data_IF_148347631711
#
_entry.id   IF_148347631711
#
_cell.length_a   1.000
_cell.length_b   1.000
_cell.length_c   1.000
_cell.angle_alpha   90.00
_cell.angle_beta   90.00
_cell.angle_gamma   90.00
#
_symmetry.space_group_name_H-M   'P 1'
#
loop_
_entity.id
_entity.type
_entity.pdbx_description
1 polymer ?
#
# COMPACT_ATOMS: atom_id res chain seq x y z
N UNK A 1 1.92 -2.43 -2.23
CA UNK A 1 2.62 -1.53 -3.77
C UNK A 1 2.61 -0.16 -3.44
N UNK A 2 1.92 0.34 -3.30
CA UNK A 2 1.69 2.58 -3.84
C UNK A 2 2.01 2.61 -1.79
N UNK A 3 1.11 1.87 -1.31
CA UNK A 3 1.01 2.60 0.09
C UNK A 3 2.13 2.09 1.05
N UNK A 4 3.05 1.09 0.55
CA UNK A 4 4.25 0.16 1.29
C UNK A 4 5.41 0.95 0.72
N UNK A 5 5.33 1.73 -0.87
CA UNK A 5 6.39 2.59 -1.70
C UNK A 5 6.20 3.59 -0.67
N UNK A 6 4.99 4.54 -0.37
CA UNK A 6 5.34 5.54 0.56
C UNK A 6 5.44 5.55 2.27
N UNK A 7 5.57 4.12 2.73
CA UNK A 7 5.83 4.21 3.92
C UNK A 7 7.61 3.76 4.43
N UNK A 8 8.01 3.03 2.84
CA UNK A 8 9.69 2.61 2.91
C UNK A 8 10.61 3.37 2.45
N UNK A 9 9.92 4.70 1.36
CA UNK A 9 10.57 5.29 0.71
C UNK A 9 11.36 6.57 1.52
N UNK A 10 12.48 7.31 2.00
CA UNK A 10 12.72 8.35 2.71
C UNK A 10 12.17 9.63 1.80
N UNK A 11 12.46 10.93 2.71
CA UNK A 11 11.58 11.79 1.39
C UNK A 11 12.86 12.31 0.68
N UNK A 12 12.84 13.04 -0.26
CA UNK A 12 13.71 13.45 -1.28
C UNK A 12 13.74 15.04 -1.47
N UNK A 13 12.90 15.59 -1.14
CA UNK A 13 12.49 16.81 -0.97
C UNK A 13 12.05 17.19 -2.49
N UNK A 14 12.27 18.48 -3.11
CA UNK A 14 12.22 18.86 -4.52
C UNK A 14 13.06 18.60 -5.20
N UNK A 15 13.42 17.42 -6.28
CA UNK A 15 14.69 17.07 -6.74
C UNK A 15 13.91 17.58 -8.17
N UNK A 16 14.61 17.96 -9.12
CA UNK A 16 14.72 18.76 -10.82
C UNK A 16 14.01 17.00 -11.72
N UNK A 17 14.08 15.58 -11.18
CA UNK A 17 13.94 14.49 -11.48
C UNK A 17 13.20 13.53 -10.89
N UNK A 18 12.22 12.73 -10.78
CA UNK A 18 11.64 11.83 -9.97
C UNK A 18 12.60 10.82 -9.92
N UNK A 19 12.85 10.07 -8.34
CA UNK A 19 13.54 8.87 -8.49
C UNK A 19 13.42 7.75 -9.15
N UNK A 20 11.54 7.82 -8.96
CA UNK A 20 10.94 6.72 -9.58
C UNK A 20 9.63 6.69 -10.29
N UNK A 21 9.11 6.20 -11.24
CA UNK A 21 8.31 7.12 -12.30
C UNK A 21 7.11 5.51 -12.05
N UNK A 22 6.03 5.29 -12.01
CA UNK A 22 5.16 4.59 -11.51
C UNK A 22 4.06 4.90 -13.01
N UNK A 23 3.90 3.85 -13.82
CA UNK A 23 2.64 4.32 -14.87
C UNK A 23 1.50 3.03 -14.66
N UNK A 24 0.79 3.49 -14.39
CA UNK A 24 -0.40 2.54 -14.40
C UNK A 24 -1.13 2.29 -15.34
N UNK A 25 -0.84 1.49 -15.96
CA UNK A 25 -2.07 1.40 -17.32
C UNK A 25 -3.33 0.55 -17.32
N UNK A 26 -4.26 0.78 -18.23
CA UNK A 26 -5.46 0.83 -17.40
C UNK A 26 -6.46 1.34 -16.45
N UNK A 27 -5.68 2.16 -16.12
CA UNK A 27 -5.97 2.72 -14.87
C UNK A 27 -7.71 2.85 -14.17
N UNK A 28 -8.46 2.57 -15.14
CA UNK A 28 -9.90 2.62 -14.78
C UNK A 28 -9.83 1.08 -14.31
N UNK A 29 -9.67 0.16 -14.23
CA UNK A 29 -9.55 -0.87 -13.56
C UNK A 29 -8.85 -0.95 -12.06
N UNK A 30 -8.04 0.13 -11.86
CA UNK A 30 -8.04 0.17 -10.37
C UNK A 30 -9.07 0.69 -9.58
N UNK A 31 -9.59 1.58 -9.86
CA UNK A 31 -11.00 2.13 -9.41
C UNK A 31 -12.58 1.10 -9.48
N UNK A 32 -12.40 0.92 -10.61
CA UNK A 32 -13.74 0.04 -11.12
C UNK A 32 -14.30 -1.09 -9.89
N UNK A 33 -15.81 -0.73 -8.91
CA UNK A 33 -15.46 -1.26 -7.90
C UNK A 33 -15.06 -1.53 -6.91
N UNK A 34 -14.08 -0.13 -6.23
CA UNK A 34 -12.71 -0.45 -5.78
C UNK A 34 -13.82 0.12 -4.27
N UNK A 35 -13.42 -0.90 -2.97
CA UNK A 35 -13.98 -0.13 -1.77
C UNK A 35 -13.62 0.77 -1.46
N UNK A 36 -14.16 2.03 -0.63
CA UNK A 36 -13.95 3.02 -0.29
C UNK A 36 -13.05 3.85 0.52
N UNK A 37 -12.73 2.30 1.38
CA UNK A 37 -11.36 2.68 1.91
C UNK A 37 -10.04 2.20 1.32
N UNK A 38 -10.19 1.73 0.41
CA UNK A 38 -8.85 2.00 -0.52
C UNK A 38 -8.97 2.73 -1.62
N UNK A 39 -10.01 3.53 -2.38
CA UNK A 39 -10.01 5.00 -3.36
C UNK A 39 -9.42 5.83 -1.89
N UNK A 40 -9.57 5.70 -0.77
CA UNK A 40 -9.28 7.26 0.26
C UNK A 40 -8.16 6.81 0.84
N UNK A 41 -7.28 5.79 0.57
CA UNK A 41 -6.04 5.24 0.63
C UNK A 41 -5.11 5.98 -0.59
N UNK A 42 -5.58 5.33 -1.73
CA UNK A 42 -5.05 6.09 -3.44
C UNK A 42 -5.16 7.23 -3.28
N UNK A 43 -5.98 8.30 -2.77
CA UNK A 43 -6.01 9.97 -2.69
C UNK A 43 -4.89 10.01 -1.91
N UNK A 44 -4.85 9.47 -1.02
CA UNK A 44 -3.50 9.99 0.99
C UNK A 44 -2.46 9.54 -0.02
N UNK A 45 -2.22 8.89 -1.05
CA UNK A 45 -0.64 8.21 -1.17
C UNK A 45 -0.32 9.04 -2.56
N UNK A 46 -1.10 9.07 -2.88
CA UNK A 46 -0.75 10.15 -4.34
C UNK A 46 -0.99 11.93 -4.23
N UNK A 47 -1.20 12.28 -2.44
CA UNK A 47 -0.73 13.85 -2.74
C UNK A 47 0.33 13.63 -1.77
N UNK A 48 0.93 12.56 -1.28
CA UNK A 48 1.94 12.65 -0.38
C UNK A 48 3.52 12.22 -1.13
N UNK A 49 2.88 11.57 -2.30
CA UNK A 49 4.17 10.45 -2.77
C UNK A 49 4.95 11.04 -3.33
N UNK A 50 4.68 12.71 -3.70
CA UNK A 50 5.50 13.95 -4.78
C UNK A 50 6.81 14.23 -3.74
N UNK A 51 6.70 14.09 -2.66
CA UNK A 51 7.97 14.22 -1.38
C UNK A 51 8.79 13.41 -1.37
N UNK A 52 8.42 12.31 -1.70
CA UNK A 52 9.32 11.06 -2.17
C UNK A 52 10.38 11.17 -3.28
N UNK A 53 9.98 11.76 -3.91
CA UNK A 53 10.48 11.81 -5.15
C UNK A 53 9.85 10.74 -6.31
N UNK A 54 9.23 10.33 -5.99
CA UNK A 54 7.54 9.34 -7.16
C UNK A 54 6.72 9.97 -7.72
N UNK A 55 7.09 9.80 -9.44
CA UNK A 55 6.40 10.66 -10.16
C UNK A 55 4.93 9.10 -10.52
N UNK A 56 3.57 9.77 -10.40
CA UNK A 56 2.54 8.80 -10.49
C UNK A 56 1.62 8.77 -12.15
N UNK A 57 2.10 8.12 -13.10
CA UNK A 57 1.14 8.93 -14.55
C UNK A 57 -0.08 7.60 -14.40
N UNK A 58 -1.21 7.77 -14.68
CA UNK A 58 -2.45 7.64 -14.87
C UNK A 58 -2.64 7.42 -16.33
N UNK A 59 -2.61 6.14 -16.85
CA UNK A 59 -2.85 6.01 -18.39
C UNK A 59 -4.73 5.20 -18.57
N UNK A 60 -5.18 6.02 -19.57
CA UNK A 60 -6.90 5.54 -19.87
C UNK A 60 -6.90 5.86 -20.70
N UNK A 61 -8.38 5.11 -21.07
CA UNK A 61 -9.32 5.43 -22.14
C UNK A 61 -10.02 6.90 -22.38
N UNK A 62 -10.71 6.87 -20.93
CA UNK A 62 -11.57 8.40 -21.11
C UNK A 62 -11.15 8.53 -19.65
N UNK A 63 -10.86 10.15 -19.36
CA UNK A 63 -10.40 11.23 -17.98
C UNK A 63 -11.52 10.65 -17.04
N UNK A 64 -12.94 10.37 -17.53
CA UNK A 64 -13.91 10.47 -16.06
C UNK A 64 -13.16 8.78 -15.45
N UNK A 65 -12.49 7.67 -16.22
CA UNK A 65 -12.48 6.58 -15.43
C UNK A 65 -11.72 6.54 -14.11
N UNK A 66 -10.94 7.76 -13.89
CA UNK A 66 -10.07 8.12 -12.67
C UNK A 66 -11.31 9.29 -12.05
N UNK A 67 -11.11 8.75 -10.75
CA UNK A 67 -11.99 9.84 -9.81
C UNK A 67 -11.30 11.17 -9.84
N UNK A 68 -12.40 12.07 -9.33
CA UNK A 68 -12.26 13.83 -9.42
C UNK A 68 -11.15 14.09 -8.52
N UNK A 69 -11.39 12.91 -7.22
CA UNK A 69 -9.91 13.66 -6.19
C UNK A 69 -8.83 13.29 -6.80
N UNK A 70 -8.69 11.58 -7.10
CA UNK A 70 -7.67 11.96 -7.92
C UNK A 70 -6.66 12.56 -9.35
N UNK A 71 -7.94 12.74 -9.72
CA UNK A 71 -7.59 14.24 -10.60
C UNK A 71 -7.32 15.49 -10.77
N UNK A 72 -8.05 16.03 -9.40
CA UNK A 72 -7.55 17.01 -8.85
C UNK A 72 -5.85 17.03 -8.62
N UNK A 73 -5.42 15.94 -8.10
CA UNK A 73 -3.95 16.15 -7.63
C UNK A 73 -2.86 15.75 -8.89
N UNK A 74 -3.24 15.43 -10.34
CA UNK A 74 -2.23 15.51 -11.71
C UNK A 74 -2.35 16.54 -11.92
N UNK A 75 -1.25 17.48 -12.14
CA UNK A 75 -1.43 18.43 -12.52
C UNK A 75 -0.72 18.65 -14.18
N UNK A 76 0.45 17.11 -14.53
CA UNK A 76 0.61 16.77 -15.85
C UNK A 76 -0.56 16.26 -16.81
N UNK A 77 -0.63 16.75 -17.77
CA UNK A 77 -1.58 15.55 -18.91
C UNK A 77 -1.14 15.79 -19.80
N UNK A 78 -1.36 14.57 -20.98
CA UNK A 78 -1.13 14.31 -21.87
C UNK A 78 -2.08 13.84 -22.66
N UNK A 79 -2.70 14.03 -23.40
CA UNK A 79 -4.09 14.01 -24.20
C UNK A 79 -4.25 13.43 -25.77
N UNK A 80 -4.37 12.02 -25.88
CA UNK A 80 -4.08 11.57 -27.13
C UNK A 80 -5.27 11.64 -28.13
N UNK A 81 -5.44 11.62 -29.09
CA UNK A 81 -7.03 11.63 -30.07
C UNK A 81 -7.64 10.66 -29.15
N UNK A 82 -9.02 11.15 -29.21
CA UNK A 82 -10.08 10.34 -28.65
C UNK A 82 -11.24 10.39 -29.74
N UNK A 83 -11.30 9.57 -30.50
CA UNK A 83 -12.45 9.36 -31.23
C UNK A 83 -14.13 9.23 -30.93
N UNK A 84 -14.71 10.33 -30.91
CA UNK A 84 -16.18 10.38 -30.45
C UNK A 84 -16.89 9.45 -31.45
N UNK A 85 -17.27 8.19 -31.31
CA UNK A 85 -18.78 7.61 -32.00
C UNK A 85 -20.26 8.39 -31.84
N UNK A 86 -20.14 8.21 -29.99
CA UNK A 86 -21.29 8.49 -29.24
C UNK A 86 -22.06 9.82 -28.98
N UNK A 87 -22.72 10.25 -28.75
CA UNK A 87 -23.29 11.59 -27.92
C UNK A 87 -22.77 11.54 -26.60
N UNK A 88 -22.73 10.55 -25.93
CA UNK A 88 -22.28 10.24 -24.87
C UNK A 88 -20.09 10.49 -24.94
N UNK A 89 -19.38 9.94 -25.92
CA UNK A 89 -17.99 10.63 -26.13
C UNK A 89 -18.19 11.68 -26.29
N UNK A 90 -18.80 12.39 -27.25
CA UNK A 90 -18.90 14.07 -27.43
C UNK A 90 -19.15 15.09 -26.19
N UNK A 91 -20.16 14.96 -25.29
CA UNK A 91 -19.81 15.27 -24.37
C UNK A 91 -19.26 15.20 -23.16
N UNK A 92 -18.40 13.68 -23.27
CA UNK A 92 -17.37 13.48 -22.02
C UNK A 92 -16.29 14.64 -22.76
N UNK A 93 -15.80 14.53 -23.94
CA UNK A 93 -15.08 14.98 -24.75
C UNK A 93 -15.20 16.66 -24.55
N UNK A 94 -15.82 17.17 -24.76
CA UNK A 94 -15.89 18.60 -24.03
C UNK A 94 -15.97 18.70 -22.77
N UNK A 95 -16.71 18.39 -21.95
CA UNK A 95 -16.26 18.01 -20.24
C UNK A 95 -14.62 17.93 -20.48
N UNK A 96 -13.96 16.97 -20.86
CA UNK A 96 -12.70 16.83 -20.98
C UNK A 96 -11.64 18.16 -21.21
N UNK A 97 -11.80 19.13 -22.01
CA UNK A 97 -11.19 20.09 -22.96
C UNK A 97 -11.41 21.28 -22.19
N UNK A 98 -13.12 21.79 -20.91
CA UNK A 98 -13.01 22.07 -20.33
C UNK A 98 -11.53 22.48 -18.88
N UNK A 99 -11.04 21.28 -19.37
CA UNK A 99 -10.24 21.00 -17.72
C UNK A 99 -8.83 21.87 -17.93
N UNK A 100 -8.59 21.53 -19.65
CA UNK A 100 -7.08 22.07 -19.76
C UNK A 100 -7.56 23.63 -19.21
N UNK A 101 -5.91 24.49 -19.26
CA UNK A 101 -5.61 25.82 -19.52
C UNK A 101 -5.87 26.26 -21.02
N UNK A 102 -6.23 27.50 -20.99
CA UNK A 102 -7.04 28.36 -22.33
C UNK A 102 -5.61 28.14 -23.31
N UNK A 103 -5.64 28.62 -24.12
CA UNK A 103 -5.02 28.52 -25.46
C UNK A 103 -5.39 29.74 -26.01
N UNK A 104 -4.07 30.73 -26.08
CA UNK A 104 -4.64 31.75 -27.13
C UNK A 104 -4.32 31.53 -28.63
N UNK A 105 -4.11 30.16 -28.92
CA UNK A 105 -2.96 29.73 -30.40
C UNK A 105 -4.36 28.62 -30.86
N UNK A 106 -4.93 28.26 -29.92
CA UNK A 106 -6.17 27.10 -30.77
C UNK A 106 -7.42 27.34 -30.20
N UNK A 107 -8.38 27.27 -31.43
CA UNK A 107 -9.83 26.53 -30.50
C UNK A 107 -9.90 25.99 -30.13
N UNK A 108 -9.68 25.63 -28.80
CA UNK A 108 -9.78 23.73 -27.93
C UNK A 108 -10.69 22.96 -28.75
N UNK A 109 -11.84 23.58 -29.05
CA UNK A 109 -12.85 22.55 -29.33
C UNK A 109 -12.79 22.02 -30.54
N UNK A 110 -12.47 22.49 -31.55
CA UNK A 110 -12.48 22.71 -32.76
C UNK A 110 -11.13 21.76 -33.05
N UNK A 111 -9.66 22.15 -32.44
CA UNK A 111 -8.72 21.79 -32.85
C UNK A 111 -8.53 19.87 -32.52
N UNK A 112 -8.99 19.83 -31.10
CA UNK A 112 -8.97 18.35 -30.55
C UNK A 112 -9.80 17.45 -31.84
N UNK A 113 -10.99 17.94 -32.54
CA UNK A 113 -11.83 17.38 -33.68
C UNK A 113 -10.86 16.53 -34.57
N UNK A 114 -9.66 17.70 -34.48
CA UNK A 114 -8.93 17.56 -36.42
C UNK A 114 -7.35 16.88 -35.70
N UNK A 115 -7.37 16.74 -34.51
CA UNK A 115 -5.95 16.19 -34.01
C UNK A 115 -5.80 14.37 -35.02
N UNK A 116 -4.73 14.19 -35.40
CA UNK A 116 -4.53 12.71 -36.13
C UNK A 116 -3.55 11.97 -34.90
N UNK A 117 -3.17 10.67 -35.50
CA UNK A 117 -2.49 10.17 -35.20
C UNK A 117 -2.01 10.31 -34.74
N UNK A 118 -0.71 10.37 -33.67
CA UNK A 118 0.39 10.58 -33.19
C UNK A 118 0.79 12.35 -33.00
N UNK A 119 -0.56 12.75 -32.63
CA UNK A 119 -0.44 14.02 -31.91
C UNK A 119 -1.00 13.87 -30.53
N UNK A 120 -0.73 14.99 -29.83
CA UNK A 120 -1.50 14.84 -28.60
C UNK A 120 -1.64 16.53 -27.95
N UNK A 121 -2.80 16.73 -27.04
CA UNK A 121 -2.72 18.09 -26.36
C UNK A 121 -1.88 17.83 -25.48
N UNK A 122 -0.66 18.83 -25.03
CA UNK A 122 -0.23 18.77 -24.26
C UNK A 122 0.31 19.44 -22.71
N UNK A 123 -0.17 19.55 -21.61
CA UNK A 123 -0.05 20.67 -20.76
C UNK A 123 0.90 20.10 -19.13
N UNK A 124 1.82 20.79 -19.16
CA UNK A 124 3.00 20.16 -17.57
C UNK A 124 2.69 21.62 -16.72
N UNK A 125 2.96 21.21 -15.59
CA UNK A 125 3.18 22.45 -14.55
C UNK A 125 4.96 22.97 -14.74
N UNK A 126 4.54 24.36 -14.83
CA UNK A 126 6.03 25.01 -14.91
C UNK A 126 6.46 24.98 -13.42
N UNK A 127 8.11 25.54 -13.27
CA UNK A 127 8.48 25.35 -12.13
C UNK A 127 8.06 25.81 -10.64
N UNK A 128 6.78 26.77 -10.69
CA UNK A 128 6.49 27.95 -9.75
C UNK A 128 4.83 26.25 -9.91
N UNK A 129 4.52 25.15 -10.53
CA UNK A 129 3.58 24.31 -10.33
C UNK A 129 2.53 25.11 -11.09
N UNK A 130 2.65 26.06 -11.73
CA UNK A 130 1.60 26.33 -12.47
C UNK A 130 0.87 25.85 -13.99
N UNK A 131 0.31 24.96 -14.60
CA UNK A 131 -0.36 24.29 -15.64
C UNK A 131 0.31 25.52 -17.04
N UNK A 132 0.81 25.17 -17.32
CA UNK A 132 1.07 25.85 -18.84
C UNK A 132 0.30 25.66 -19.91
N UNK A 133 0.26 26.41 -20.78
CA UNK A 133 -0.72 26.78 -21.70
C UNK A 133 -0.67 25.55 -22.27
N UNK A 134 -1.90 25.20 -23.14
CA UNK A 134 -2.37 23.98 -23.64
C UNK A 134 -1.56 24.02 -24.91
N UNK A 135 -0.83 23.19 -25.63
CA UNK A 135 -0.28 23.07 -26.77
C UNK A 135 -0.61 21.81 -27.52
N UNK A 136 -0.27 21.97 -29.37
CA UNK A 136 -0.98 20.64 -29.65
C UNK A 136 0.88 19.83 -29.86
N UNK A 137 1.61 18.74 -29.80
CA UNK A 137 2.49 18.08 -30.13
C UNK A 137 2.66 17.14 -30.72
N UNK A 138 3.26 16.82 -31.69
CA UNK A 138 3.58 15.78 -32.72
C UNK A 138 4.59 14.86 -31.74
N UNK A 139 4.02 13.71 -31.72
CA UNK A 139 4.77 12.24 -30.89
C UNK A 139 5.92 11.92 -31.82
N UNK A 140 7.09 11.70 -31.44
CA UNK A 140 7.42 10.82 -32.01
C UNK A 140 7.36 9.43 -31.61
N UNK A 141 7.30 8.60 -32.92
CA UNK A 141 7.60 7.25 -32.44
C UNK A 141 8.69 6.68 -31.63
N UNK A 142 7.92 5.70 -30.88
CA UNK A 142 9.07 5.08 -29.86
C UNK A 142 10.26 4.49 -31.10
N UNK A 143 11.73 5.23 -30.23
CA UNK A 143 13.24 4.16 -31.32
C UNK A 143 13.08 3.31 -30.56
N UNK A 144 11.93 2.38 -30.02
CA UNK A 144 12.81 1.34 -29.65
C UNK A 144 12.25 0.24 -30.48
N UNK A 145 12.29 -0.94 -30.34
CA UNK A 145 12.62 -2.34 -31.24
C UNK A 145 10.98 -3.22 -30.29
N UNK A 146 9.82 -3.16 -31.29
CA UNK A 146 9.01 -3.78 -30.49
C UNK A 146 8.59 -5.20 -30.70
N UNK A 147 9.82 -5.71 -30.37
CA UNK A 147 9.71 -7.41 -30.64
C UNK A 147 10.29 -7.69 -29.61
N UNK A 148 10.39 -9.24 -29.13
CA UNK A 148 10.79 -9.48 -27.97
C UNK A 148 12.35 -9.48 -28.39
N UNK A 149 13.36 -9.29 -27.04
CA UNK A 149 14.78 -9.00 -27.00
C UNK A 149 15.45 -10.30 -26.85
N UNK A 150 16.30 -10.83 -27.77
CA UNK A 150 17.09 -11.75 -28.00
C UNK A 150 17.36 -12.31 -26.09
N UNK A 151 17.75 -13.57 -25.81
CA UNK A 151 17.90 -13.53 -24.66
C UNK A 151 19.49 -13.09 -24.77
N UNK A 152 20.62 -13.72 -25.24
CA UNK A 152 21.86 -13.22 -25.17
C UNK A 152 21.71 -11.31 -24.96
N UNK A 153 20.91 -10.34 -25.90
CA UNK A 153 20.93 -9.08 -25.77
C UNK A 153 20.69 -9.04 -24.63
N UNK A 154 19.21 -9.61 -23.80
CA UNK A 154 18.52 -8.82 -22.57
C UNK A 154 20.01 -9.53 -21.23
N UNK A 155 20.80 -10.70 -21.56
CA UNK A 155 21.78 -10.89 -20.31
C UNK A 155 23.09 -9.79 -20.50
N UNK A 156 23.23 -9.75 -21.38
CA UNK A 156 24.37 -8.46 -21.58
C UNK A 156 23.67 -7.26 -21.07
N UNK A 157 22.55 -6.70 -21.54
CA UNK A 157 21.98 -5.59 -20.43
C UNK A 157 21.90 -5.34 -19.68
N UNK A 158 21.26 -6.74 -19.13
CA UNK A 158 21.30 -6.80 -17.46
C UNK A 158 22.36 -6.93 -16.81
N UNK A 159 24.05 -7.55 -16.91
CA UNK A 159 24.93 -7.23 -16.64
C UNK A 159 25.74 -6.01 -16.34
N UNK A 160 25.52 -5.39 -17.67
CA UNK A 160 25.97 -3.82 -17.83
C UNK A 160 25.53 -2.91 -16.61
N UNK A 161 24.16 -3.26 -16.53
CA UNK A 161 23.14 -2.51 -15.29
C UNK A 161 24.28 -2.17 -14.19
N UNK A 162 24.51 -0.78 -13.56
CA UNK A 162 25.04 -0.35 -12.67
C UNK A 162 24.36 -1.03 -11.56
N UNK A 163 23.01 -1.42 -11.21
CA UNK A 163 21.75 -1.87 -10.83
C UNK A 163 22.40 -3.39 -10.46
N UNK A 164 23.19 -4.58 -11.40
CA UNK A 164 23.21 -5.54 -11.15
C UNK A 164 24.16 -6.18 -10.44
N UNK A 165 25.18 -5.51 -10.18
CA UNK A 165 25.79 -6.24 -8.76
C UNK A 165 24.90 -6.16 -7.64
N UNK A 166 23.40 -5.64 -7.26
CA UNK A 166 22.67 -5.05 -6.22
C UNK A 166 21.73 -5.99 -6.20
N UNK A 167 21.38 -6.37 -7.21
CA UNK A 167 20.07 -6.64 -7.66
C UNK A 167 19.91 -8.35 -7.88
N UNK A 168 21.52 -8.97 -8.72
CA UNK A 168 21.54 -9.88 -9.47
C UNK A 168 20.74 -11.16 -8.63
N UNK A 169 20.74 -10.95 -6.81
CA UNK A 169 21.09 -12.37 -6.04
C UNK A 169 19.55 -11.84 -5.28
N UNK A 170 18.55 -13.14 -6.17
CA UNK A 170 17.12 -13.11 -5.14
C UNK A 170 17.12 -13.29 -3.69
N UNK A 171 16.92 -12.23 -3.05
CA UNK A 171 16.35 -12.37 -1.47
C UNK A 171 15.27 -12.64 -1.24
N UNK A 172 15.27 -13.78 -0.24
CA UNK A 172 13.80 -14.57 0.15
C UNK A 172 13.60 -13.94 1.61
N UNK A 173 12.94 -12.69 1.44
CA UNK A 173 12.58 -12.44 3.18
C UNK A 173 11.82 -13.31 3.66
N UNK A 174 11.97 -13.95 4.98
CA UNK A 174 11.38 -14.60 5.95
C UNK A 174 10.05 -13.39 6.12
N UNK A 175 8.61 -14.36 6.19
CA UNK A 175 7.55 -13.87 6.10
C UNK A 175 7.35 -13.89 7.83
N UNK A 176 6.71 -12.07 8.33
CA UNK A 176 6.63 -11.66 9.52
C UNK A 176 5.43 -13.29 10.02
N UNK A 177 4.58 -14.13 8.99
CA UNK A 177 3.97 -15.07 9.69
C UNK A 177 4.95 -16.91 10.09
N UNK A 178 5.77 -16.58 8.79
CA UNK A 178 7.00 -17.44 9.32
C UNK A 178 7.65 -17.30 10.38
N UNK A 179 8.03 -15.73 10.75
CA UNK A 179 8.47 -15.64 12.14
C UNK A 179 7.46 -15.88 13.57
N UNK A 180 6.29 -15.89 13.09
CA UNK A 180 5.41 -16.12 14.18
C UNK A 180 5.28 -17.36 14.58
N UNK A 181 5.41 -18.16 13.52
CA UNK A 181 5.20 -19.90 13.41
C UNK A 181 6.15 -20.33 13.90
N UNK A 182 7.39 -19.72 13.74
CA UNK A 182 8.58 -20.46 14.35
C UNK A 182 8.46 -20.00 16.20
N UNK A 183 8.13 -18.46 16.04
CA UNK A 183 8.31 -18.69 17.17
C UNK A 183 6.71 -19.24 18.61
N UNK A 184 5.64 -19.63 17.54
CA UNK A 184 4.73 -20.52 18.46
C UNK A 184 5.02 -22.22 18.46
N UNK A 185 5.73 -22.77 17.19
CA UNK A 185 6.07 -23.96 17.34
C UNK A 185 7.67 -23.72 18.80
N UNK A 186 8.48 -22.90 18.54
CA UNK A 186 9.27 -23.19 19.85
C UNK A 186 8.70 -23.12 21.12
N UNK A 187 7.99 -22.27 21.34
CA UNK A 187 6.79 -22.41 22.63
C UNK A 187 6.15 -23.62 22.76
N UNK A 188 5.63 -24.24 22.15
CA UNK A 188 5.36 -25.46 22.26
C UNK A 188 6.11 -26.32 22.36
N UNK A 189 7.09 -26.86 21.91
CA UNK A 189 8.36 -27.51 22.14
C UNK A 189 9.15 -27.51 23.89
N UNK A 190 8.87 -25.96 23.97
CA UNK A 190 9.17 -26.05 25.48
C UNK A 190 8.43 -26.26 26.39
N UNK A 191 7.10 -26.11 25.83
CA UNK A 191 6.06 -26.25 26.93
C UNK A 191 5.89 -28.11 27.01
N UNK A 192 6.32 -28.60 25.93
CA UNK A 192 6.21 -30.45 26.16
C UNK A 192 7.04 -30.82 27.17
N UNK A 193 8.80 -29.99 27.13
CA UNK A 193 9.78 -30.54 27.63
C UNK A 193 9.65 -30.28 28.89
N UNK A 194 9.04 -29.11 29.25
CA UNK A 194 8.99 -28.84 30.60
C UNK A 194 7.46 -29.61 31.47
N UNK A 195 6.75 -30.43 30.36
CA UNK A 195 5.63 -31.31 30.87
C UNK A 195 6.06 -32.72 31.08
N UNK A 196 7.50 -32.78 30.09
CA UNK A 196 7.71 -33.83 30.21
C UNK A 196 8.94 -34.32 31.51
N UNK A 197 9.73 -33.41 31.91
CA UNK A 197 10.08 -33.38 32.88
C UNK A 197 9.56 -32.90 34.45
N UNK A 198 8.57 -32.37 34.17
CA UNK A 198 7.38 -32.52 35.22
C UNK A 198 6.73 -34.18 35.65
N UNK A 199 6.54 -34.72 34.62
CA UNK A 199 6.18 -36.31 34.90
C UNK A 199 7.46 -36.99 35.22
N UNK A 200 8.38 -36.78 34.28
CA UNK A 200 9.56 -38.11 35.13
C UNK A 200 9.69 -37.40 36.93
N UNK A 201 9.36 -36.23 37.32
CA UNK A 201 9.52 -35.76 38.58
C UNK A 201 8.71 -36.46 39.73
N UNK A 202 7.27 -36.81 38.94
CA UNK A 202 5.65 -37.23 39.83
C UNK A 202 5.95 -39.20 39.84
N UNK A 203 6.75 -39.29 38.65
CA UNK A 203 6.88 -40.90 38.90
C UNK A 203 8.30 -41.01 39.97
N UNK A 204 9.02 -40.25 40.14
CA UNK A 204 9.97 -40.47 40.89
C UNK A 204 9.45 -40.82 42.47
N UNK A 205 8.42 -39.58 42.72
CA UNK A 205 7.78 -39.66 44.33
C UNK A 205 6.43 -40.88 44.29
N UNK A 206 6.54 -41.43 43.36
CA UNK A 206 5.63 -42.66 43.74
C UNK A 206 5.72 -44.09 44.34
N UNK A 207 7.27 -44.04 44.30
CA UNK A 207 8.04 -45.67 44.90
C UNK A 207 9.10 -45.12 46.30
N UNK A 208 8.37 -44.44 47.10
CA UNK A 208 8.91 -44.95 48.47
C UNK A 208 7.97 -44.55 49.62
N UNK A 209 7.34 -45.26 50.33
CA UNK A 209 7.29 -45.39 52.18
C UNK A 209 5.86 -45.46 51.44
N UNK A 210 4.95 -46.34 52.22
CA UNK A 210 4.28 -47.10 53.33
C UNK A 210 4.67 -46.30 54.40
N UNK A 211 3.51 -45.77 55.27
CA UNK A 211 2.66 -45.30 56.80
C UNK A 211 2.66 -44.09 57.21
N UNK A 212 1.29 -43.58 57.26
CA UNK A 212 0.28 -42.76 58.15
C UNK A 212 0.92 -41.33 58.38
N UNK A 213 0.45 -40.44 58.11
CA UNK A 213 0.31 -39.63 58.50
C UNK A 213 -0.42 -38.25 58.09
N UNK A 214 -2.08 -37.37 58.62
CA UNK A 214 -2.15 -36.56 58.11
C UNK A 214 -1.02 -35.08 58.18
N UNK A 215 -0.49 -34.46 57.67
CA UNK A 215 -0.06 -33.54 57.19
C UNK A 215 -0.41 -32.09 56.93
N UNK A 216 -1.53 -31.00 57.37
CA UNK A 216 -0.87 -29.49 57.65
C UNK A 216 -0.98 -28.70 56.23
N UNK A 217 -1.01 -29.37 55.27
CA UNK A 217 -1.27 -28.81 53.49
C UNK A 217 -2.49 -28.23 53.46
N UNK A 218 -3.38 -29.50 53.34
CA UNK A 218 -4.43 -29.46 52.96
C UNK A 218 -5.42 -28.15 53.45
N UNK A 219 -5.15 -27.62 54.39
CA UNK A 219 -6.03 -26.36 55.40
C UNK A 219 -5.06 -25.22 55.01
N UNK A 220 -4.07 -25.15 54.12
CA UNK A 220 -3.38 -23.49 53.05
C UNK A 220 -3.95 -23.49 52.21
N UNK A 221 -4.87 -24.27 51.01
CA UNK A 221 -5.45 -24.50 50.24
C UNK A 221 -6.88 -23.75 49.97
N UNK A 222 -7.63 -23.97 51.23
CA UNK A 222 -8.86 -23.28 51.66
C UNK A 222 -8.75 -22.13 52.09
N UNK A 223 -8.04 -21.51 51.96
CA UNK A 223 -8.21 -19.88 52.03
C UNK A 223 -8.92 -19.09 51.17
N UNK A 224 -9.54 -18.31 50.78
CA UNK A 224 -10.47 -17.49 50.14
C UNK A 224 -9.58 -16.66 49.24
N UNK A 225 -8.07 -16.05 49.78
CA UNK A 225 -7.38 -15.27 49.51
C UNK A 225 -6.81 -15.79 48.11
N UNK A 226 -6.72 -16.96 48.09
CA UNK A 226 -5.65 -17.60 46.71
C UNK A 226 -7.13 -17.72 45.33
N UNK A 227 -8.21 -17.26 45.52
CA UNK A 227 -9.07 -17.21 44.17
C UNK A 227 -8.65 -15.86 43.28
N UNK A 228 -8.22 -14.70 43.99
CA UNK A 228 -7.70 -13.61 43.39
C UNK A 228 -6.81 -13.45 42.69
N UNK A 229 -5.85 -13.63 43.08
CA UNK A 229 -4.47 -13.85 42.32
C UNK A 229 -4.70 -14.57 41.23
N UNK A 230 -5.02 -15.52 40.87
CA UNK A 230 -5.66 -16.30 39.52
C UNK A 230 -6.40 -15.45 38.65
N UNK A 231 -7.09 -14.32 38.77
CA UNK A 231 -8.01 -14.18 38.00
C UNK A 231 -7.20 -12.20 37.31
N UNK A 232 -6.48 -11.85 38.00
CA UNK A 232 -5.01 -10.78 37.70
C UNK A 232 -4.40 -10.84 36.42
N UNK A 233 -3.89 -12.08 36.45
CA UNK A 233 -2.60 -12.87 35.35
C UNK A 233 -2.93 -12.86 33.97
N UNK A 234 -4.21 -13.41 33.92
CA UNK A 234 -5.19 -13.81 32.71
C UNK A 234 -5.60 -12.70 32.00
N UNK A 235 -5.80 -11.30 32.72
CA UNK A 235 -6.00 -9.64 32.24
C UNK A 235 -4.78 -9.23 31.73
N UNK A 236 -3.50 -9.86 32.05
CA UNK A 236 -2.08 -8.97 31.87
C UNK A 236 -1.77 -9.70 30.34
N UNK A 237 -2.17 -10.75 29.79
CA UNK A 237 -1.25 -11.09 28.87
C UNK A 237 -2.57 -11.01 27.63
N UNK A 238 -3.88 -11.15 28.17
CA UNK A 238 -5.09 -10.65 26.91
C UNK A 238 -4.84 -9.59 26.34
N UNK A 239 -4.63 -8.16 27.36
CA UNK A 239 -4.55 -6.86 26.93
C UNK A 239 -3.37 -6.34 26.14
N UNK A 240 -2.43 -6.83 25.88
CA UNK A 240 -1.31 -6.99 25.10
C UNK A 240 -1.29 -7.31 23.62
N UNK A 241 -2.07 -8.22 23.63
CA UNK A 241 -2.58 -8.91 22.72
C UNK A 241 -3.21 -8.56 21.64
N UNK A 242 -4.20 -7.25 21.97
CA UNK A 242 -5.28 -6.84 21.13
C UNK A 242 -5.56 -5.64 21.86
N UNK A 243 -5.53 -4.82 20.78
CA UNK A 243 -4.99 -3.47 21.06
C UNK A 243 -6.35 -2.60 21.86
N UNK A 244 -6.18 -1.43 22.49
CA UNK A 244 -7.03 -0.57 23.68
C UNK A 244 -7.96 -0.26 22.56
N UNK A 245 -9.55 -0.59 22.59
CA UNK A 245 -10.28 0.48 21.66
C UNK A 245 -10.59 1.45 22.92
N UNK A 246 -11.04 2.67 22.52
CA UNK A 246 -11.26 3.96 23.44
C UNK A 246 -13.10 3.84 24.00
N UNK A 247 -13.22 3.99 25.38
CA UNK A 247 -14.39 3.68 25.72
C UNK A 247 -14.93 5.20 25.54
N UNK A 248 -16.08 5.40 24.79
CA UNK A 248 -16.91 6.69 24.91
C UNK A 248 -17.80 6.75 26.01
N UNK A 249 -17.95 7.55 26.28
CA UNK A 249 -18.20 8.29 27.86
C UNK A 249 -19.53 9.23 27.05
N UNK A 250 -20.44 8.41 27.10
CA UNK A 250 -22.04 9.25 27.65
C UNK A 250 -22.63 9.35 28.79
N UNK A 251 -22.67 10.62 28.91
CA UNK A 251 -23.29 11.17 30.02
C UNK A 251 -24.02 12.05 29.62
N UNK A 252 -24.95 11.57 29.90
CA UNK A 252 -26.41 12.65 29.70
C UNK A 252 -27.13 12.92 31.46
N UNK A 253 -27.28 14.23 31.60
CA UNK A 253 -27.87 14.95 32.55
C UNK A 253 -27.48 15.17 33.80
N UNK A 254 -27.72 16.53 34.67
CA UNK A 254 -28.35 16.42 35.92
C UNK A 254 -27.92 18.34 36.58
N UNK A 255 -28.66 18.68 35.84
CA UNK A 255 -29.05 20.05 37.27
C UNK A 255 -27.87 21.03 37.79
N UNK A 256 -28.20 22.27 37.21
CA UNK A 256 -28.46 23.37 37.35
C UNK A 256 -28.39 24.45 36.50
#
# INVERSE_FOLDING_TARGET
LLAEIYQSLPEAGDLDKPKLGFFLDEAHLLFKDAPKAFLDQIDQVIRLIRSKGVGVFFCTQLTQDVPASVLSQLGNRVHHVIRAFTPNDVKALKETIKTFPKSEFYDMEQQFTQLGTGQAFITVLNEKGIPTETVVTHLAPPASFMGPLAQAEYQQQLEQSELYPKYKDAVDPESSFELLDKKMQAAREKQEEEAAVRSDAREQTTTRNTRREKSTFEQVLSSPVTKQVGRELVRGVFGVLFGSAPRRSSRRKGIF
#
